data_IF_858341236179
#
_entry.id   IF_858341236179
#
_cell.length_a   1.000
_cell.length_b   1.000
_cell.length_c   1.000
_cell.angle_alpha   90.00
_cell.angle_beta   90.00
_cell.angle_gamma   90.00
#
_symmetry.space_group_name_H-M   'P 1'
#
loop_
_entity.id
_entity.type
_entity.pdbx_description
1 polymer ?
#
# COMPACT_ATOMS: atom_id res chain seq x y z
N UNK A 1 26.44 25.88 -27.56
CA UNK A 1 24.78 26.73 -27.48
C UNK A 1 23.92 25.28 -27.15
N UNK A 2 24.47 24.19 -27.64
CA UNK A 2 23.37 22.98 -27.55
C UNK A 2 23.74 22.30 -26.56
N UNK A 3 24.64 22.56 -25.74
CA UNK A 3 24.75 22.14 -24.56
C UNK A 3 23.60 23.05 -23.63
N UNK A 4 23.30 24.14 -23.63
CA UNK A 4 22.84 24.53 -22.65
C UNK A 4 21.23 24.39 -22.81
N UNK A 5 20.76 24.33 -23.80
CA UNK A 5 19.48 23.86 -24.53
C UNK A 5 18.60 22.14 -23.61
N UNK A 6 19.83 21.56 -23.61
CA UNK A 6 19.94 20.25 -23.19
C UNK A 6 19.71 20.27 -21.76
N UNK A 7 20.29 21.02 -21.36
CA UNK A 7 20.54 20.79 -19.52
C UNK A 7 19.46 22.07 -19.29
N UNK A 8 18.57 22.28 -20.08
CA UNK A 8 17.62 23.86 -19.34
C UNK A 8 16.21 22.83 -19.56
N UNK A 9 16.27 22.20 -20.56
CA UNK A 9 15.26 20.81 -20.43
C UNK A 9 15.13 20.03 -19.67
N UNK A 10 16.51 19.37 -19.33
CA UNK A 10 16.62 18.81 -18.25
C UNK A 10 15.95 19.21 -16.64
N UNK A 11 16.55 20.43 -16.63
CA UNK A 11 16.12 21.28 -15.57
C UNK A 11 15.00 21.83 -15.22
N UNK A 12 13.81 22.01 -16.57
CA UNK A 12 12.57 21.42 -16.80
C UNK A 12 11.75 20.56 -16.67
N UNK A 13 12.53 19.68 -17.13
CA UNK A 13 11.59 18.24 -16.75
C UNK A 13 11.63 17.79 -15.42
N UNK A 14 12.76 18.34 -14.92
CA UNK A 14 12.76 17.47 -13.21
C UNK A 14 12.41 18.94 -12.34
N UNK A 15 11.82 20.17 -12.52
CA UNK A 15 11.07 20.77 -11.42
C UNK A 15 9.39 20.27 -12.04
N UNK A 16 9.42 19.69 -13.34
CA UNK A 16 8.13 19.72 -13.69
C UNK A 16 7.56 18.15 -12.56
N UNK A 17 8.86 17.22 -13.01
CA UNK A 17 8.66 16.25 -11.98
C UNK A 17 8.03 16.32 -10.81
N UNK A 18 8.73 17.00 -9.85
CA UNK A 18 9.14 17.25 -8.51
C UNK A 18 7.75 17.76 -8.40
N UNK A 19 7.08 19.24 -9.16
CA UNK A 19 5.83 19.52 -8.95
C UNK A 19 4.66 18.82 -8.94
N UNK A 20 4.85 17.69 -9.84
CA UNK A 20 3.93 16.62 -10.24
C UNK A 20 3.74 15.72 -9.73
N UNK A 21 4.72 15.28 -8.67
CA UNK A 21 5.07 14.45 -7.57
C UNK A 21 4.63 14.61 -6.63
N UNK A 22 4.67 16.00 -6.26
CA UNK A 22 3.39 16.70 -4.94
C UNK A 22 1.99 16.71 -4.94
N UNK A 23 1.66 17.07 -6.04
CA UNK A 23 0.00 16.87 -6.61
C UNK A 23 -0.40 15.64 -7.10
N UNK A 24 0.64 14.36 -7.33
CA UNK A 24 -0.26 12.92 -7.31
C UNK A 24 -0.07 12.22 -6.14
N UNK A 25 0.55 12.69 -5.26
CA UNK A 25 0.40 12.36 -3.35
C UNK A 25 -0.84 12.93 -2.96
N UNK A 26 -1.41 14.03 -2.93
CA UNK A 26 -2.49 14.38 -2.47
C UNK A 26 -4.02 14.50 -3.39
N UNK A 27 -4.18 15.23 -4.33
CA UNK A 27 -5.19 15.16 -5.14
C UNK A 27 -6.09 13.90 -5.86
N UNK A 28 -5.20 12.84 -6.45
CA UNK A 28 -6.08 11.55 -6.48
C UNK A 28 -6.10 10.88 -5.33
N UNK A 29 -5.21 10.49 -4.07
CA UNK A 29 -6.33 10.18 -2.88
C UNK A 29 -7.03 10.55 -2.31
N UNK A 30 -7.02 12.06 -2.50
CA UNK A 30 -8.08 13.01 -1.78
C UNK A 30 -9.09 12.17 -2.63
N UNK A 31 -9.54 12.51 -3.91
CA UNK A 31 -10.87 12.12 -4.41
C UNK A 31 -10.88 10.80 -4.52
N UNK A 32 -9.92 9.55 -4.33
CA UNK A 32 -10.19 8.32 -3.69
C UNK A 32 -10.96 8.44 -2.11
N UNK A 33 -10.09 9.20 -1.22
CA UNK A 33 -11.05 9.10 -0.19
C UNK A 33 -12.44 9.53 0.03
N UNK A 34 -12.55 10.59 -0.54
CA UNK A 34 -14.14 11.12 -1.06
C UNK A 34 -15.20 10.16 -1.83
N UNK A 35 -14.81 9.51 -3.15
CA UNK A 35 -15.77 8.29 -3.24
C UNK A 35 -15.63 7.34 -1.89
N UNK A 36 -14.81 7.19 -1.64
CA UNK A 36 -14.51 5.87 -0.96
C UNK A 36 -15.47 5.78 0.61
N UNK A 37 -15.73 7.28 0.86
CA UNK A 37 -16.52 7.48 2.09
C UNK A 37 -18.00 7.61 1.62
N UNK A 38 -18.09 8.40 0.62
CA UNK A 38 -19.36 8.71 0.12
C UNK A 38 -19.94 7.04 -0.09
N UNK A 39 -19.44 6.20 -0.89
CA UNK A 39 -19.68 4.71 -1.04
C UNK A 39 -20.32 4.30 0.15
N UNK A 40 -19.32 3.81 1.47
CA UNK A 40 -19.48 3.12 2.54
C UNK A 40 -20.61 3.68 3.44
N UNK A 41 -20.53 5.28 3.44
CA UNK A 41 -21.32 5.37 4.39
C UNK A 41 -22.81 5.61 3.57
N UNK A 42 -23.36 5.44 2.63
CA UNK A 42 -24.33 5.62 2.00
C UNK A 42 -24.85 4.52 1.94
N UNK A 43 -23.73 3.57 1.22
CA UNK A 43 -23.79 1.71 1.15
C UNK A 43 -24.89 1.19 2.62
N UNK A 44 -24.15 1.32 3.77
CA UNK A 44 -24.26 1.28 5.43
C UNK A 44 -25.43 1.71 5.93
N UNK A 45 -26.04 3.14 5.10
CA UNK A 45 -27.45 3.21 5.35
C UNK A 45 -28.38 2.67 4.37
N UNK A 46 -28.02 2.16 2.96
CA UNK A 46 -29.04 1.57 2.50
C UNK A 46 -29.00 0.00 3.09
N UNK A 47 -28.21 -0.70 3.28
CA UNK A 47 -28.28 -2.10 3.88
C UNK A 47 -28.57 -2.13 5.16
N UNK A 48 -28.79 -0.96 6.09
CA UNK A 48 -29.71 -1.43 7.28
C UNK A 48 -31.45 -1.24 6.68
N UNK A 49 -31.66 -0.21 6.26
CA UNK A 49 -33.21 0.07 5.41
C UNK A 49 -33.18 -1.01 4.12
N UNK A 50 -32.78 -1.35 3.41
CA UNK A 50 -33.20 -2.37 2.01
C UNK A 50 -33.76 -3.36 2.94
N UNK A 51 -34.44 -4.65 2.77
CA UNK A 51 -35.10 -5.44 3.11
C UNK A 51 -34.78 -6.58 2.16
N UNK A 52 -34.27 -7.72 1.76
CA UNK A 52 -34.75 -8.52 1.44
C UNK A 52 -34.96 -10.03 2.07
N UNK A 53 -36.00 -10.99 1.28
CA UNK A 53 -36.31 -12.12 2.07
C UNK A 53 -36.61 -11.89 3.07
N UNK A 54 -37.62 -10.62 3.76
CA UNK A 54 -37.98 -10.52 5.20
C UNK A 54 -36.56 -9.58 6.26
N UNK A 55 -35.39 -9.70 5.58
CA UNK A 55 -34.48 -8.97 6.33
C UNK A 55 -33.83 -8.27 5.96
N UNK A 56 -33.25 -7.63 6.96
CA UNK A 56 -32.42 -6.23 6.23
C UNK A 56 -30.81 -6.92 5.68
N UNK A 57 -30.68 -6.32 4.16
CA UNK A 57 -29.38 -6.49 3.96
C UNK A 57 -28.34 -6.82 4.65
N UNK A 58 -28.23 -5.52 5.90
CA UNK A 58 -26.99 -5.62 6.67
C UNK A 58 -26.59 -7.25 7.62
N UNK A 59 -27.50 -7.75 7.63
CA UNK A 59 -28.17 -8.70 8.38
C UNK A 59 -27.70 -10.03 7.45
N UNK A 60 -27.48 -10.27 6.14
CA UNK A 60 -26.88 -11.28 5.22
C UNK A 60 -25.45 -11.38 5.53
N UNK A 61 -24.89 -12.38 5.52
CA UNK A 61 -23.15 -12.61 5.56
C UNK A 61 -22.40 -12.25 4.25
N UNK A 62 -23.21 -12.50 3.41
CA UNK A 62 -22.72 -11.98 2.14
C UNK A 62 -22.56 -10.58 1.81
N UNK A 63 -23.04 -9.85 2.51
CA UNK A 63 -23.21 -8.91 2.32
C UNK A 63 -22.13 -8.11 3.47
N UNK A 64 -22.74 -8.77 4.47
CA UNK A 64 -21.50 -8.25 5.67
C UNK A 64 -20.07 -7.90 5.36
N UNK A 65 -19.82 -9.40 4.62
CA UNK A 65 -18.48 -9.35 4.19
C UNK A 65 -17.96 -8.21 3.58
N UNK A 66 -18.56 -7.51 2.63
CA UNK A 66 -18.15 -7.03 1.45
C UNK A 66 -18.36 -5.45 2.21
N UNK A 67 -18.91 -5.40 3.52
CA UNK A 67 -19.46 -4.13 4.03
C UNK A 67 -17.99 -3.71 4.76
N UNK A 68 -17.57 -4.98 5.48
CA UNK A 68 -16.20 -4.81 6.05
C UNK A 68 -14.93 -4.68 5.36
N UNK A 69 -15.02 -5.65 4.07
CA UNK A 69 -14.00 -5.07 3.32
C UNK A 69 -14.22 -3.64 2.77
N UNK A 70 -15.05 -2.83 2.56
CA UNK A 70 -15.44 -1.30 2.26
C UNK A 70 -14.46 -0.64 3.55
N UNK A 71 -15.06 -0.98 4.42
CA UNK A 71 -14.60 -0.14 5.87
C UNK A 71 -13.38 -0.16 5.99
N UNK A 72 -12.75 -1.46 6.39
CA UNK A 72 -11.46 -1.74 6.18
C UNK A 72 -10.29 -0.97 5.22
N UNK A 73 -10.83 -1.15 4.01
CA UNK A 73 -10.08 -0.61 2.45
C UNK A 73 -10.29 1.72 2.60
N UNK A 74 -11.58 1.96 2.69
CA UNK A 74 -11.47 3.36 4.06
C UNK A 74 -10.78 3.75 4.39
N UNK A 75 -10.86 2.62 5.64
CA UNK A 75 -9.88 2.98 6.96
C UNK A 75 -8.18 3.20 6.53
N UNK A 76 -8.18 2.47 6.02
CA UNK A 76 -6.68 2.25 5.25
C UNK A 76 -6.06 3.43 4.48
N UNK A 77 -6.99 4.02 3.61
CA UNK A 77 -7.21 5.40 2.84
C UNK A 77 -6.88 6.34 3.71
N UNK A 78 -7.76 7.03 4.39
CA UNK A 78 -8.17 7.77 5.60
C UNK A 78 -6.65 7.61 6.17
N UNK A 79 -6.39 6.61 6.71
CA UNK A 79 -5.00 6.79 7.68
C UNK A 79 -3.90 6.94 7.21
N UNK A 80 -3.91 6.68 5.51
CA UNK A 80 -2.30 6.97 4.97
C UNK A 80 -2.13 8.41 4.42
N UNK A 81 -3.50 8.96 4.12
CA UNK A 81 -3.63 10.56 3.56
C UNK A 81 -3.40 10.66 4.89
N UNK A 82 -3.44 10.93 5.63
CA UNK A 82 -3.85 12.04 6.89
C UNK A 82 -2.58 11.62 7.58
N UNK A 83 -1.13 10.76 7.51
CA UNK A 83 0.02 10.70 7.56
C UNK A 83 1.12 11.32 6.47
N UNK A 84 0.39 11.04 5.64
CA UNK A 84 1.08 11.36 4.27
C UNK A 84 0.64 12.90 4.30
N UNK A 85 0.13 13.79 4.54
CA UNK A 85 -0.16 15.01 4.83
C UNK A 85 0.33 15.94 6.18
N UNK A 86 0.74 15.43 6.93
CA UNK A 86 1.54 15.50 8.19
C UNK A 86 2.66 15.24 8.34
N UNK A 87 3.36 14.33 7.39
CA UNK A 87 4.93 14.38 6.73
C UNK A 87 5.03 15.55 5.44
N UNK A 88 4.08 15.90 4.63
CA UNK A 88 4.10 16.84 3.81
C UNK A 88 3.82 18.44 4.02
N UNK A 89 3.38 18.52 5.47
CA UNK A 89 3.39 19.79 6.38
C UNK A 89 4.22 20.16 6.95
N UNK A 90 5.34 19.15 7.71
CA UNK A 90 6.35 19.51 8.28
C UNK A 90 7.53 19.72 7.11
N UNK A 91 7.08 19.44 5.82
CA UNK A 91 8.51 20.10 4.68
C UNK A 91 8.88 18.97 4.35
N UNK A 92 8.67 18.05 4.54
CA UNK A 92 9.22 16.24 4.01
C UNK A 92 8.84 16.31 2.96
N UNK A 93 9.32 16.03 1.94
CA UNK A 93 9.63 15.55 0.18
C UNK A 93 9.18 13.92 -0.28
N UNK A 94 8.59 13.71 0.20
CA UNK A 94 8.51 11.51 0.20
C UNK A 94 7.90 11.72 -0.94
N UNK A 95 9.20 11.99 -2.36
CA UNK A 95 8.45 11.59 -3.52
C UNK A 95 8.28 9.58 -3.79
N UNK A 96 8.68 8.98 -3.38
CA UNK A 96 8.16 7.26 -3.11
C UNK A 96 6.95 7.31 -2.75
N UNK A 97 6.97 7.94 -1.58
CA UNK A 97 5.16 7.66 -0.76
C UNK A 97 4.32 8.45 -1.54
N UNK A 98 4.67 9.64 -2.42
CA UNK A 98 3.62 9.96 -3.46
C UNK A 98 3.29 9.00 -4.19
N UNK A 99 3.85 8.49 -5.27
CA UNK A 99 3.43 7.26 -5.65
C UNK A 99 2.82 6.00 -5.19
N UNK A 100 3.26 5.73 -3.85
CA UNK A 100 2.53 4.79 -3.36
C UNK A 100 0.84 4.79 -2.90
N UNK A 101 0.87 6.11 -2.42
CA UNK A 101 -0.36 6.98 -2.09
C UNK A 101 -1.26 7.11 -3.52
N UNK A 102 -0.57 7.60 -4.07
CA UNK A 102 -1.60 7.44 -5.66
C UNK A 102 -1.52 6.02 -6.12
N UNK A 103 -0.79 4.93 -6.20
CA UNK A 103 -1.26 3.71 -6.38
C UNK A 103 -2.38 3.10 -5.59
N UNK A 104 -1.98 2.90 -4.67
CA UNK A 104 -2.71 2.18 -3.21
C UNK A 104 -3.85 2.81 -3.04
N UNK A 105 -4.11 4.06 -2.82
CA UNK A 105 -5.49 4.52 -2.82
C UNK A 105 -6.14 4.93 -3.75
N UNK A 106 -5.65 4.70 -5.32
CA UNK A 106 -7.13 4.77 -6.28
C UNK A 106 -7.31 3.23 -6.48
N UNK A 107 -6.69 2.10 -6.55
CA UNK A 107 -6.94 0.79 -6.21
C UNK A 107 -7.47 0.18 -5.28
N UNK A 108 -7.41 0.58 -3.81
CA UNK A 108 -8.19 0.18 -2.47
C UNK A 108 -9.63 1.20 -2.95
N UNK A 109 -9.65 2.54 -3.59
CA UNK A 109 -10.87 2.81 -3.61
C UNK A 109 -11.81 2.17 -4.72
N UNK A 110 -11.09 1.72 -5.94
CA UNK A 110 -11.72 1.15 -6.73
C UNK A 110 -12.68 -0.84 -6.13
N UNK A 111 -11.95 -1.00 -5.15
CA UNK A 111 -12.27 -2.30 -4.33
C UNK A 111 -13.61 -1.76 -3.58
N UNK A 112 -13.58 -0.43 -3.27
CA UNK A 112 -14.40 -0.30 -2.27
C UNK A 112 -15.93 0.14 -3.40
N UNK A 113 -15.73 0.73 -4.06
CA UNK A 113 -16.98 1.17 -5.04
C UNK A 113 -17.16 0.11 -6.02
N UNK A 114 -16.31 -0.90 -6.32
CA UNK A 114 -17.28 -2.65 -6.94
C UNK A 114 -17.60 -3.18 -5.74
N UNK A 115 -17.52 -2.90 -4.52
CA UNK A 115 -18.59 -3.67 -3.64
C UNK A 115 -19.70 -2.80 -3.10
N UNK A 116 -19.68 -1.75 -3.30
CA UNK A 116 -20.92 -0.67 -3.17
C UNK A 116 -21.80 -0.91 -4.16
N UNK A 117 -20.94 -0.94 -5.55
CA UNK A 117 -22.12 -1.78 -6.81
C UNK A 117 -22.55 -2.99 -6.47
N UNK A 118 -22.01 -3.63 -5.86
CA UNK A 118 -22.66 -4.77 -5.89
C UNK A 118 -23.57 -5.29 -4.54
N UNK A 119 -23.48 -3.96 -3.67
CA UNK A 119 -24.37 -4.01 -2.31
C UNK A 119 -25.82 -3.70 -2.88
N UNK A 120 -25.73 -2.21 -3.71
CA UNK A 120 -26.58 -1.61 -3.98
C UNK A 120 -27.40 -1.98 -5.12
N UNK A 121 -26.75 -2.77 -6.08
CA UNK A 121 -27.01 -3.25 -7.27
C UNK A 121 -28.09 -3.26 -8.30
N UNK A 122 -29.18 -3.08 -8.93
CA UNK A 122 -30.08 -2.38 -9.87
C UNK A 122 -29.80 -1.12 -9.17
N UNK A 123 -29.94 -0.54 -8.50
CA UNK A 123 -30.38 1.01 -8.16
C UNK A 123 -28.79 1.59 -8.55
N UNK A 124 -27.40 1.32 -8.65
CA UNK A 124 -26.53 1.67 -8.56
C UNK A 124 -26.28 1.63 -10.18
N UNK A 125 -26.68 1.09 -11.11
CA UNK A 125 -27.08 0.79 -12.25
C UNK A 125 -28.06 1.75 -13.43
N UNK A 126 -28.88 1.59 -12.79
CA UNK A 126 -29.87 3.10 -13.05
C UNK A 126 -29.86 4.35 -12.74
N UNK A 127 -29.70 5.13 -14.17
CA UNK A 127 -29.43 6.53 -13.61
C UNK A 127 -30.64 7.37 -13.12
N UNK A 128 -30.77 7.96 -12.52
CA UNK A 128 -31.68 8.95 -11.52
C UNK A 128 -31.27 9.66 -10.10
N UNK A 129 -32.11 9.69 -9.29
CA UNK A 129 -31.78 11.24 -8.41
C UNK A 129 -31.54 10.01 -7.05
N UNK A 130 -31.91 8.84 -7.03
CA UNK A 130 -31.15 7.97 -6.07
C UNK A 130 -29.98 7.51 -5.98
N UNK A 131 -29.05 7.45 -7.57
CA UNK A 131 -28.28 7.01 -7.67
C UNK A 131 -26.64 7.81 -7.53
N UNK A 132 -26.35 7.76 -6.01
CA UNK A 132 -25.00 8.43 -5.31
C UNK A 132 -23.87 7.60 -5.91
N UNK A 133 -24.09 6.49 -6.08
CA UNK A 133 -22.85 5.62 -6.57
C UNK A 133 -21.81 5.56 -8.47
N UNK A 134 -23.13 5.99 -9.46
CA UNK A 134 -22.42 5.47 -10.34
C UNK A 134 -21.23 6.62 -10.85
N UNK A 135 -21.48 8.01 -10.95
CA UNK A 135 -20.43 8.74 -11.24
C UNK A 135 -18.87 8.96 -11.05
N UNK A 136 -19.06 8.06 -9.54
CA UNK A 136 -17.97 8.01 -9.04
C UNK A 136 -17.10 6.59 -9.38
N UNK A 137 -17.77 5.54 -9.87
CA UNK A 137 -17.52 4.30 -10.56
C UNK A 137 -17.19 4.25 -11.69
N UNK A 138 -17.69 5.19 -12.66
CA UNK A 138 -17.46 5.74 -14.25
C UNK A 138 -16.19 6.55 -13.97
N UNK A 139 -16.19 7.29 -12.98
CA UNK A 139 -14.99 8.20 -12.72
C UNK A 139 -13.68 7.71 -12.71
N UNK A 140 -13.49 6.27 -11.58
CA UNK A 140 -12.84 5.70 -11.44
C UNK A 140 -11.41 5.28 -11.92
N UNK A 141 -11.54 4.79 -13.22
CA UNK A 141 -10.45 4.52 -14.30
C UNK A 141 -9.38 5.27 -14.66
N UNK A 142 -10.16 6.66 -14.13
CA UNK A 142 -9.23 7.95 -14.25
C UNK A 142 -8.62 7.93 -13.27
N UNK A 143 -8.10 7.72 -11.98
CA UNK A 143 -7.07 7.85 -11.30
C UNK A 143 -6.34 6.78 -11.32
N UNK A 144 -6.64 5.14 -11.62
CA UNK A 144 -5.32 4.87 -12.30
C UNK A 144 -5.27 4.77 -13.62
N UNK A 145 -5.49 5.72 -14.43
CA UNK A 145 -4.59 5.96 -15.95
C UNK A 145 -3.34 7.52 -15.64
N UNK A 146 -4.30 8.25 -14.92
CA UNK A 146 -3.38 9.95 -15.02
C UNK A 146 -2.62 9.91 -14.14
N UNK A 147 -1.54 10.62 -14.34
CA UNK A 147 -0.39 10.81 -13.17
C UNK A 147 0.45 9.61 -13.14
N UNK A 148 0.55 8.75 -14.31
CA UNK A 148 1.45 7.51 -14.42
C UNK A 148 0.37 6.16 -14.50
N UNK A 149 0.26 5.69 -14.98
CA UNK A 149 -0.42 4.08 -15.03
C UNK A 149 -0.07 3.39 -13.76
N UNK A 150 -1.03 2.98 -12.89
CA UNK A 150 -0.84 2.21 -11.69
C UNK A 150 0.07 1.07 -11.59
N UNK A 151 -0.19 -0.17 -13.11
CA UNK A 151 0.61 -1.14 -13.39
C UNK A 151 2.51 -0.73 -13.25
N UNK A 152 2.83 0.80 -13.78
CA UNK A 152 3.92 1.20 -14.18
C UNK A 152 4.18 1.14 -12.86
N UNK A 153 3.60 2.29 -12.09
CA UNK A 153 4.16 3.18 -10.83
C UNK A 153 4.34 2.08 -9.90
N UNK A 154 3.88 0.81 -9.51
CA UNK A 154 3.56 -0.51 -8.95
C UNK A 154 4.81 -0.54 -8.89
N UNK A 155 5.35 -1.10 -10.14
CA UNK A 155 7.03 -2.30 -10.30
C UNK A 155 8.16 -1.16 -10.46
N UNK A 156 8.03 0.23 -11.41
CA UNK A 156 9.21 0.80 -11.30
C UNK A 156 9.45 1.69 -10.84
N UNK A 157 8.06 2.54 -10.35
CA UNK A 157 8.80 4.01 -9.03
C UNK A 157 8.92 3.77 -8.04
N UNK A 158 7.26 2.74 -7.30
CA UNK A 158 7.64 2.84 -5.78
C UNK A 158 8.79 1.41 -5.88
N UNK A 159 9.12 0.68 -6.01
CA UNK A 159 10.65 0.05 -5.82
C UNK A 159 11.66 -0.06 -6.57
N UNK A 160 11.37 0.09 -8.00
CA UNK A 160 12.88 0.35 -8.68
C UNK A 160 13.55 1.97 -8.61
N UNK A 161 13.09 2.38 -7.98
CA UNK A 161 13.00 4.05 -7.98
C UNK A 161 13.18 4.14 -5.99
N UNK A 162 12.67 3.54 -5.63
CA UNK A 162 12.39 3.49 -4.14
C UNK A 162 13.59 3.08 -3.58
N UNK A 163 13.99 1.63 -3.90
CA UNK A 163 15.48 0.85 -3.10
C UNK A 163 16.60 1.71 -3.56
N UNK A 164 16.97 2.03 -4.86
CA UNK A 164 18.03 3.22 -4.98
C UNK A 164 18.09 4.56 -4.66
N UNK A 165 17.23 4.89 -3.94
CA UNK A 165 17.05 5.96 -3.09
C UNK A 165 16.81 5.53 -1.28
N UNK A 166 16.33 4.73 -1.08
CA UNK A 166 16.34 4.45 0.10
C UNK A 166 17.46 3.19 0.67
N UNK A 167 17.86 2.54 0.07
CA UNK A 167 19.53 1.16 0.60
C UNK A 167 20.53 2.34 1.06
N UNK A 168 20.99 2.00 2.07
CA UNK A 168 22.34 2.55 2.71
C UNK A 168 23.52 2.56 1.80
N UNK A 169 23.70 1.40 1.55
CA UNK A 169 24.86 1.39 0.39
C UNK A 169 24.61 1.41 -1.47
N UNK A 170 23.69 1.37 -1.62
CA UNK A 170 23.51 1.27 -3.26
C UNK A 170 23.94 2.43 -4.01
N UNK A 171 23.93 3.19 -3.45
CA UNK A 171 24.10 4.70 -4.34
C UNK A 171 25.71 4.44 -4.64
N UNK A 172 26.25 4.46 -3.19
CA UNK A 172 27.96 4.32 -3.43
C UNK A 172 28.44 2.74 -4.62
N UNK A 173 27.91 1.57 -4.27
CA UNK A 173 28.18 0.58 -5.07
C UNK A 173 27.82 1.12 -6.69
N UNK A 174 26.77 1.74 -6.66
CA UNK A 174 26.37 2.28 -8.30
C UNK A 174 27.53 3.32 -8.45
N UNK A 175 27.79 4.22 -7.66
CA UNK A 175 28.59 5.18 -8.20
C UNK A 175 30.07 4.64 -8.29
N UNK A 176 30.81 3.98 -7.66
CA UNK A 176 31.70 3.15 -7.98
C UNK A 176 31.65 1.96 -9.40
N UNK A 177 30.45 1.80 -9.85
CA UNK A 177 30.80 1.21 -11.11
C UNK A 177 30.89 1.96 -11.73
N UNK A 178 30.16 3.17 -11.93
CA UNK A 178 30.13 4.66 -12.75
C UNK A 178 31.34 4.80 -12.96
N UNK A 179 32.10 5.22 -11.50
CA UNK A 179 33.92 5.42 -11.73
C UNK A 179 34.50 4.83 -12.23
N UNK A 180 34.65 3.33 -12.35
CA UNK A 180 35.24 2.34 -12.61
C UNK A 180 36.01 2.24 -11.35
N UNK A 181 36.08 2.16 -10.17
CA UNK A 181 36.49 2.34 -9.17
C UNK A 181 36.50 0.87 -8.47
N UNK A 182 36.91 -0.32 -8.66
CA UNK A 182 36.99 -1.79 -7.56
C UNK A 182 36.96 -1.24 -6.40
N UNK A 183 38.19 -1.15 -5.92
CA UNK A 183 38.37 -0.71 -4.69
C UNK A 183 37.37 -0.60 -3.58
N UNK A 184 36.92 0.74 -4.19
CA UNK A 184 35.24 1.43 -3.24
C UNK A 184 34.29 0.18 -3.85
N UNK A 185 34.20 -0.34 -5.02
CA UNK A 185 32.97 -1.12 -5.17
C UNK A 185 33.27 -2.23 -4.23
N UNK A 186 34.38 -2.77 -4.36
CA UNK A 186 34.65 -3.97 -3.01
C UNK A 186 33.96 -3.75 -1.45
N UNK A 187 34.62 -2.88 -1.35
CA UNK A 187 34.33 -2.18 -0.16
C UNK A 187 32.85 -1.84 0.33
N UNK A 188 32.47 -1.10 -0.22
CA UNK A 188 30.53 -1.21 -0.46
C UNK A 188 30.06 -2.48 -0.79
N UNK A 189 30.41 -3.26 -1.32
CA UNK A 189 29.61 -4.22 -1.48
C UNK A 189 30.19 -5.44 -0.27
N UNK A 190 31.06 -5.50 0.47
CA UNK A 190 31.42 -5.93 1.67
C UNK A 190 30.38 -5.41 2.73
N UNK A 191 29.95 -4.38 3.20
CA UNK A 191 29.03 -3.41 3.72
C UNK A 191 27.74 -3.84 3.19
N UNK A 192 27.67 -3.97 2.49
CA UNK A 192 25.68 -4.62 1.90
C UNK A 192 26.02 -6.01 2.38
N UNK A 193 26.43 -7.01 2.29
CA UNK A 193 26.67 -8.33 2.22
C UNK A 193 26.74 -8.25 4.11
N UNK A 194 27.55 -7.79 4.84
CA UNK A 194 27.62 -7.47 6.09
C UNK A 194 26.49 -7.15 6.50
N UNK A 195 25.79 -6.04 6.46
CA UNK A 195 24.55 -5.36 6.60
C UNK A 195 23.13 -6.75 6.25
N UNK A 196 23.22 -7.27 5.35
CA UNK A 196 22.71 -8.39 4.76
C UNK A 196 22.14 -9.35 5.37
N UNK A 197 23.79 -9.58 5.87
CA UNK A 197 24.03 -11.07 7.08
C UNK A 197 23.04 -10.54 8.51
N UNK A 198 23.16 -9.33 8.89
CA UNK A 198 23.01 -9.02 10.18
C UNK A 198 21.11 -8.78 10.20
N UNK A 199 20.29 -8.55 8.79
CA UNK A 199 19.48 -8.29 8.97
C UNK A 199 18.50 -9.47 9.11
N UNK A 200 19.45 -10.90 8.37
CA UNK A 200 18.80 -12.11 7.86
C UNK A 200 18.99 -12.85 9.55
N UNK A 201 20.00 -12.55 10.30
CA UNK A 201 19.96 -12.74 11.65
C UNK A 201 18.79 -12.54 12.55
N UNK A 202 18.48 -10.90 12.33
CA UNK A 202 17.51 -10.37 13.25
C UNK A 202 15.98 -10.87 12.77
N UNK A 203 15.48 -11.17 11.30
CA UNK A 203 14.41 -11.49 10.86
C UNK A 203 14.27 -13.15 11.13
N UNK A 204 15.54 -13.78 11.05
CA UNK A 204 15.33 -15.34 11.40
C UNK A 204 15.07 -15.62 12.92
N UNK A 205 15.58 -14.84 13.99
CA UNK A 205 16.09 -14.79 15.21
C UNK A 205 14.26 -15.29 15.54
N UNK A 206 14.46 -17.32 16.32
CA UNK A 206 13.58 -17.55 17.30
C UNK A 206 12.73 -16.59 18.03
N UNK A 207 13.73 -16.12 18.71
CA UNK A 207 13.12 -14.46 20.00
C UNK A 207 12.59 -13.88 19.55
N UNK A 208 12.56 -13.47 17.76
CA UNK A 208 11.64 -12.76 17.33
C UNK A 208 10.37 -12.51 17.41
N UNK A 209 9.69 -13.49 18.08
CA UNK A 209 7.91 -13.46 18.34
C UNK A 209 7.42 -12.46 19.28
N UNK A 210 8.58 -12.12 20.29
CA UNK A 210 8.33 -11.19 21.13
C UNK A 210 8.27 -9.89 20.51
N UNK A 211 8.82 -9.82 19.44
CA UNK A 211 8.77 -8.52 18.26
C UNK A 211 7.51 -7.73 17.82
N UNK A 212 7.12 -7.07 17.67
CA UNK A 212 5.37 -6.88 17.09
C UNK A 212 5.24 -7.32 15.50
N UNK A 213 4.43 -7.98 14.84
CA UNK A 213 4.76 -8.35 14.05
C UNK A 213 4.66 -7.68 12.71
N UNK A 214 4.17 -6.03 13.02
CA UNK A 214 4.88 -5.38 12.15
C UNK A 214 5.90 -4.86 11.77
N UNK A 215 6.74 -4.77 13.15
CA UNK A 215 8.74 -4.88 13.19
C UNK A 215 9.33 -5.89 12.21
N UNK A 216 8.82 -6.92 12.99
CA UNK A 216 9.10 -8.41 11.89
C UNK A 216 9.26 -8.00 10.38
N UNK A 217 7.86 -8.14 9.81
CA UNK A 217 8.02 -8.08 8.65
C UNK A 217 8.72 -7.03 7.74
N UNK A 218 8.56 -6.00 8.44
CA UNK A 218 9.67 -4.55 8.29
C UNK A 218 11.65 -5.22 8.29
N UNK A 219 11.82 -5.73 9.12
CA UNK A 219 13.18 -6.63 9.13
C UNK A 219 12.87 -7.25 7.89
N UNK A 220 12.11 -8.22 7.50
CA UNK A 220 11.95 -9.52 6.67
C UNK A 220 12.20 -8.52 5.25
N UNK A 221 10.99 -7.79 4.56
CA UNK A 221 11.35 -6.57 3.40
C UNK A 221 12.64 -5.90 3.48
N UNK A 222 13.35 -5.50 4.52
CA UNK A 222 14.63 -5.06 4.31
C UNK A 222 15.61 -6.18 4.23
N UNK A 223 15.36 -7.39 4.58
CA UNK A 223 16.29 -8.35 4.32
C UNK A 223 16.03 -9.01 2.77
N UNK A 224 14.82 -9.02 2.45
CA UNK A 224 14.58 -9.56 0.82
C UNK A 224 15.36 -8.30 0.46
N UNK A 225 15.32 -6.98 0.39
CA UNK A 225 15.42 -6.22 -0.55
C UNK A 225 16.97 -6.01 -0.57
N UNK A 226 17.41 -6.30 0.31
CA UNK A 226 19.07 -6.25 0.17
C UNK A 226 19.67 -7.58 -0.95
N UNK A 227 18.82 -8.82 -0.84
CA UNK A 227 19.14 -9.85 -1.91
C UNK A 227 18.39 -9.50 -3.05
N UNK A 228 17.36 -8.81 -3.12
CA UNK A 228 16.96 -8.75 -4.76
C UNK A 228 17.38 -7.94 -5.42
N UNK A 229 18.17 -6.68 -4.56
CA UNK A 229 19.43 -5.70 -5.01
C UNK A 229 20.35 -6.09 -6.15
N UNK A 230 21.14 -7.76 -5.50
CA UNK A 230 21.92 -8.24 -6.58
C UNK A 230 21.78 -8.52 -8.00
N UNK A 231 20.47 -8.34 -8.25
CA UNK A 231 19.83 -8.52 -9.54
C UNK A 231 20.06 -7.18 -10.65
N UNK A 232 20.60 -6.05 -9.58
CA UNK A 232 21.42 -5.39 -10.33
C UNK A 232 19.95 -4.53 -11.25
N UNK A 233 20.65 -3.93 -12.60
CA UNK A 233 20.09 -3.11 -13.23
C UNK A 233 18.64 -4.22 -14.30
N UNK A 234 18.57 -5.98 -13.73
CA UNK A 234 17.93 -6.73 -14.21
C UNK A 234 16.25 -6.93 -13.61
N UNK A 235 16.69 -6.31 -12.18
CA UNK A 235 15.48 -5.68 -11.51
C UNK A 235 14.16 -5.23 -12.53
N UNK A 236 14.56 -4.23 -13.41
CA UNK A 236 13.64 -3.40 -14.54
C UNK A 236 12.81 -4.73 -15.53
N UNK A 237 13.39 -5.83 -15.47
CA UNK A 237 12.40 -6.24 -16.42
C UNK A 237 11.87 -7.63 -15.66
N UNK A 238 12.14 -7.73 -14.34
CA UNK A 238 11.71 -8.29 -13.36
C UNK A 238 10.29 -7.91 -12.65
N UNK A 239 9.58 -7.50 -13.06
CA UNK A 239 7.97 -6.80 -12.97
C UNK A 239 7.53 -7.31 -12.19
N UNK A 240 6.91 -8.73 -12.02
CA UNK A 240 6.19 -9.51 -11.40
C UNK A 240 6.75 -9.22 -10.08
N UNK A 241 8.39 -9.15 -9.95
CA UNK A 241 9.18 -9.72 -8.63
C UNK A 241 9.03 -8.31 -8.05
N UNK A 242 9.58 -6.50 -8.33
CA UNK A 242 9.54 -5.50 -8.41
C UNK A 242 7.95 -5.46 -7.88
N UNK A 243 6.72 -5.63 -8.35
CA UNK A 243 5.50 -5.42 -8.03
C UNK A 243 5.57 -5.87 -7.03
N UNK A 244 5.44 -7.19 -6.82
CA UNK A 244 5.23 -8.13 -5.65
C UNK A 244 6.38 -7.01 -3.95
N UNK A 245 7.34 -6.90 -4.31
CA UNK A 245 8.24 -5.90 -3.24
C UNK A 245 7.65 -4.66 -2.96
N UNK A 246 6.94 -4.07 -3.83
CA UNK A 246 6.32 -2.67 -3.86
C UNK A 246 4.81 -2.58 -3.02
N UNK A 247 4.09 -3.84 -3.56
CA UNK A 247 2.83 -4.36 -2.45
C UNK A 247 3.60 -4.26 -1.27
N UNK A 248 4.32 -5.18 -0.41
CA UNK A 248 4.96 -5.87 0.43
C UNK A 248 5.54 -4.15 1.37
N UNK A 249 6.16 -3.31 0.23
CA UNK A 249 6.78 -1.83 0.64
C UNK A 249 5.55 -1.15 1.07
N UNK A 250 4.51 -0.92 0.41
CA UNK A 250 2.98 -0.47 0.57
C UNK A 250 2.23 -0.67 1.79
N UNK A 251 2.09 -1.61 1.83
CA UNK A 251 1.47 -2.32 2.94
C UNK A 251 1.78 -1.89 4.15
N UNK A 252 3.22 -2.55 4.75
CA UNK A 252 4.10 -1.72 5.84
C UNK A 252 3.70 -0.76 5.34
N UNK A 253 3.78 0.47 4.82
CA UNK A 253 3.73 2.14 4.87
C UNK A 253 2.13 2.44 5.52
N UNK A 254 1.37 1.48 4.52
CA UNK A 254 -0.37 1.80 5.40
C UNK A 254 -0.78 1.15 6.51
N UNK A 255 0.20 0.03 7.39
CA UNK A 255 -0.21 -0.40 8.38
C UNK A 255 0.65 0.78 9.86
N UNK A 256 1.79 1.12 9.29
CA UNK A 256 2.11 2.07 10.08
C UNK A 256 1.69 3.33 10.14
N UNK A 257 0.91 3.62 9.04
CA UNK A 257 -0.09 5.40 8.50
C UNK A 257 -1.77 4.72 9.89
N UNK A 258 -1.96 3.51 9.55
CA UNK A 258 -3.07 3.24 10.64
C UNK A 258 -2.64 3.11 11.87
N UNK A 259 -1.87 2.41 12.51
CA UNK A 259 -1.11 2.67 13.54
C UNK A 259 -1.10 4.05 14.40
N UNK A 260 -0.10 4.55 13.83
CA UNK A 260 -0.19 6.49 13.56
C UNK A 260 -1.60 6.91 13.77
N UNK A 261 -2.66 6.75 12.92
CA UNK A 261 -3.72 7.01 13.42
C UNK A 261 -4.67 7.33 14.19
N UNK A 262 -4.27 5.90 14.28
CA UNK A 262 -5.38 5.31 15.85
C UNK A 262 -4.17 6.16 17.32
N UNK A 263 -3.27 6.62 16.94
CA UNK A 263 -2.69 6.92 18.17
C UNK A 263 -3.31 8.62 18.02
N UNK A 264 -2.93 9.15 17.12
CA UNK A 264 -2.94 10.91 16.83
C UNK A 264 -4.50 11.19 17.16
N UNK A 265 -5.62 9.99 16.86
CA UNK A 265 -6.88 10.36 16.56
C UNK A 265 -7.79 9.71 17.93
N UNK A 266 -6.73 8.92 18.62
CA UNK A 266 -7.52 8.52 19.98
C UNK A 266 -8.43 7.04 19.56
N UNK A 267 -8.53 6.34 18.24
CA UNK A 267 -9.93 5.81 17.54
C UNK A 267 -9.67 4.37 18.19
N UNK A 268 -10.34 3.45 17.70
CA UNK A 268 -10.50 2.30 17.64
C UNK A 268 -9.27 1.01 18.14
N UNK A 269 -8.53 0.57 19.02
CA UNK A 269 -7.29 -0.04 18.96
C UNK A 269 -7.70 -1.73 18.02
N UNK A 270 -9.33 -2.01 18.67
CA UNK A 270 -9.20 -3.42 18.02
C UNK A 270 -9.54 -3.24 16.56
N UNK A 271 -10.48 -2.21 15.61
CA UNK A 271 -10.47 -1.76 14.28
C UNK A 271 -8.87 -2.27 13.77
N UNK A 272 -8.01 -1.48 14.34
CA UNK A 272 -6.68 -0.54 13.82
C UNK A 272 -6.07 -2.16 13.87
N UNK A 273 -5.83 -3.23 15.01
CA UNK A 273 -5.26 -4.18 14.76
C UNK A 273 -6.31 -5.13 13.80
N UNK A 274 -7.27 -5.09 13.69
CA UNK A 274 -8.09 -5.50 12.64
C UNK A 274 -6.90 -5.55 10.75
N UNK A 275 -6.87 -3.67 10.94
CA UNK A 275 -6.64 -3.40 9.40
C UNK A 275 -4.63 -3.45 9.45
N UNK A 276 -4.37 -4.01 10.22
CA UNK A 276 -3.27 -4.31 10.04
C UNK A 276 -2.53 -5.38 10.10
N UNK A 277 -3.72 -6.57 10.73
CA UNK A 277 -3.29 -7.85 11.06
C UNK A 277 -3.80 -8.19 8.83
N UNK A 278 -4.45 -7.70 8.41
CA UNK A 278 -4.98 -8.19 7.15
C UNK A 278 -3.84 -7.08 6.14
N UNK A 279 -3.17 -6.05 6.39
CA UNK A 279 -2.44 -5.81 5.55
C UNK A 279 -0.95 -6.85 5.08
N UNK A 280 -1.01 -7.15 7.17
CA UNK A 280 0.51 -8.15 7.39
C UNK A 280 -0.20 -9.84 6.64
N UNK A 281 -1.03 -9.92 6.36
CA UNK A 281 -1.50 -11.49 5.77
C UNK A 281 -1.41 -10.78 4.43
N UNK A 282 -1.93 -9.83 3.52
CA UNK A 282 -1.62 -9.77 2.16
C UNK A 282 0.19 -9.50 2.17
N UNK A 283 0.84 -9.20 2.40
CA UNK A 283 2.18 -9.41 2.51
C UNK A 283 2.84 -10.70 3.18
N UNK A 284 2.25 -11.40 3.49
CA UNK A 284 2.79 -12.93 3.89
C UNK A 284 2.20 -14.27 2.53
N UNK A 285 1.28 -13.44 1.65
CA UNK A 285 1.60 -14.57 0.55
C UNK A 285 2.79 -13.69 -0.49
N UNK A 286 2.69 -12.40 -0.58
CA UNK A 286 3.77 -12.06 -1.13
C UNK A 286 5.47 -12.15 -1.16
N UNK A 287 5.25 -12.08 0.01
CA UNK A 287 6.35 -12.67 0.51
C UNK A 287 6.84 -14.02 0.31
N UNK A 288 6.08 -15.51 0.54
CA UNK A 288 6.21 -16.38 0.18
C UNK A 288 6.08 -16.83 -1.48
N UNK A 289 5.55 -15.63 -2.57
CA UNK A 289 5.56 -15.22 -3.87
C UNK A 289 6.87 -14.88 -4.38
N UNK A 290 7.29 -14.01 -3.90
CA UNK A 290 9.18 -13.54 -3.86
C UNK A 290 9.89 -14.23 -3.70
N UNK A 291 9.92 -15.17 -2.46
CA UNK A 291 10.46 -15.97 -2.20
C UNK A 291 11.20 -17.43 -3.13
N UNK A 292 9.57 -17.98 -3.52
CA UNK A 292 9.58 -18.90 -4.54
C UNK A 292 9.76 -19.24 -5.69
N UNK A 293 9.99 -17.35 -6.34
CA UNK A 293 9.72 -17.40 -7.57
C UNK A 293 11.30 -16.85 -8.20
N UNK A 294 12.20 -16.72 -7.15
CA UNK A 294 13.58 -16.67 -7.38
C UNK A 294 14.31 -17.75 -6.84
N UNK A 295 15.90 -18.82 -7.75
CA UNK A 295 15.74 -19.86 -7.19
C UNK A 295 16.77 -19.91 -6.39
N UNK A 296 17.81 -18.42 -6.21
CA UNK A 296 18.78 -18.27 -5.21
C UNK A 296 17.69 -17.51 -3.91
N UNK A 297 16.76 -17.08 -3.82
CA UNK A 297 16.22 -16.22 -2.46
C UNK A 297 15.09 -17.76 -2.06
N UNK A 298 15.17 -18.67 -3.08
CA UNK A 298 14.10 -20.08 -2.32
C UNK A 298 14.92 -21.18 -1.48
N UNK A 299 16.17 -21.09 -2.06
CA UNK A 299 17.44 -21.93 -1.04
C UNK A 299 17.62 -21.04 0.19
N UNK A 300 18.26 -19.56 0.44
CA UNK A 300 18.78 -18.75 1.10
C UNK A 300 17.69 -18.37 2.39
N UNK A 301 16.61 -17.88 1.89
CA UNK A 301 15.13 -17.54 2.74
C UNK A 301 14.43 -18.60 2.89
N UNK A 302 14.64 -19.48 2.43
CA UNK A 302 12.89 -20.52 2.55
C UNK A 302 12.69 -20.32 4.20
N UNK A 303 13.68 -20.00 5.09
CA UNK A 303 12.89 -19.89 6.62
C UNK A 303 12.20 -18.88 6.62
N UNK A 304 12.09 -17.83 6.01
CA UNK A 304 11.24 -16.23 6.15
C UNK A 304 9.53 -16.85 5.28
N UNK A 305 9.71 -18.12 5.28
CA UNK A 305 8.42 -18.28 4.18
C UNK A 305 7.52 -18.15 5.71
N UNK A 306 5.93 -17.57 5.25
CA UNK A 306 4.96 -17.82 6.27
C UNK A 306 4.11 -18.91 6.04
N UNK A 307 3.47 -19.27 6.90
CA UNK A 307 2.20 -20.24 7.03
C UNK A 307 0.94 -19.13 7.01
N UNK A 308 0.54 -18.90 5.79
CA UNK A 308 -0.86 -18.13 5.86
C UNK A 308 -2.04 -19.00 5.97
N UNK A 309 -2.35 -17.94 7.66
CA UNK A 309 -3.63 -18.33 8.38
C UNK A 309 -5.10 -18.53 7.74
N UNK A 310 -5.70 -19.08 7.37
CA UNK A 310 -6.87 -18.82 6.65
C UNK A 310 -7.78 -17.99 7.30
N UNK A 311 -8.62 -17.15 6.99
CA UNK A 311 -9.59 -16.06 7.05
C UNK A 311 -10.58 -16.67 8.17
N UNK A 312 -10.44 -15.68 9.33
CA UNK A 312 -11.81 -16.21 9.96
C UNK A 312 -12.93 -15.51 10.14
N UNK A 313 -13.65 -15.99 10.06
CA UNK A 313 -15.74 -15.00 9.77
C UNK A 313 -16.32 -14.75 11.43
N UNK A 314 -15.67 -15.76 12.13
CA UNK A 314 -16.42 -15.23 13.53
C UNK A 314 -15.46 -14.00 13.96
N UNK A 315 -14.22 -13.64 13.88
CA UNK A 315 -13.40 -12.42 13.93
C UNK A 315 -14.36 -11.43 12.95
N UNK A 316 -14.19 -11.56 11.89
CA UNK A 316 -14.44 -10.54 10.46
C UNK A 316 -16.20 -10.45 11.32
N UNK A 317 -16.82 -11.34 11.83
CA UNK A 317 -18.23 -10.48 12.22
C UNK A 317 -18.60 -9.82 13.43
N UNK A 318 -17.51 -10.21 14.28
CA UNK A 318 -17.05 -9.40 15.67
C UNK A 318 -16.64 -8.33 15.20
N UNK A 319 -15.72 -8.06 14.14
CA UNK A 319 -15.29 -6.79 13.97
C UNK A 319 -16.40 -5.67 12.97
N UNK A 320 -16.63 -6.17 12.32
CA UNK A 320 -18.29 -5.76 11.17
C UNK A 320 -18.89 -5.03 12.56
N UNK A 321 -19.51 -5.21 13.37
CA UNK A 321 -20.35 -5.49 14.30
C UNK A 321 -19.75 -3.72 15.37
N UNK A 322 -18.94 -4.03 15.78
CA UNK A 322 -17.60 -3.28 16.55
C UNK A 322 -17.59 -1.76 15.83
N UNK A 323 -17.52 -2.12 15.01
CA UNK A 323 -17.30 -0.86 13.54
C UNK A 323 -18.62 0.13 13.57
N UNK A 324 -19.47 -0.74 13.18
CA UNK A 324 -20.92 -0.62 13.14
C UNK A 324 -21.76 0.28 14.44
N UNK A 325 -21.42 -0.01 15.43
CA UNK A 325 -22.01 0.58 16.59
C UNK A 325 -20.48 1.51 17.56
N UNK A 326 -19.47 1.66 16.74
CA UNK A 326 -18.48 2.27 17.06
C UNK A 326 -19.31 3.82 16.49
N UNK A 327 -19.78 4.97 17.12
CA UNK A 327 -19.73 6.46 16.47
C UNK A 327 -18.58 6.84 16.17
N UNK A 328 -17.54 7.16 17.05
CA UNK A 328 -15.88 7.65 16.26
C UNK A 328 -15.78 7.29 15.38
N UNK A 329 -15.46 6.23 14.56
CA UNK A 329 -15.09 5.17 13.77
C UNK A 329 -16.44 5.66 12.92
N UNK A 330 -17.65 5.63 12.97
CA UNK A 330 -18.54 6.16 11.67
C UNK A 330 -18.27 7.05 11.70
N UNK A 331 -18.12 8.54 12.40
CA UNK A 331 -17.56 9.87 12.23
C UNK A 331 -16.79 10.02 11.02
N UNK A 332 -15.52 9.20 11.64
CA UNK A 332 -14.27 9.42 10.65
C UNK A 332 -14.95 8.77 9.34
N UNK A 333 -15.72 7.67 9.06
CA UNK A 333 -15.82 7.31 7.58
C UNK A 333 -16.97 8.20 7.08
N UNK A 334 -17.71 8.89 7.93
CA UNK A 334 -18.82 9.94 6.93
C UNK A 334 -17.73 11.44 6.63
#
# INVERSE_FOLDING_TARGET
LITSSAASDVYKRQMLMECLAAGRGICLPATALASSKVACYGVVNYAKHRKQFNIPLIKMEAVSEKLLEMLYQTWVIQSSIALTNSLLDSGEKPSVISAVMKQQTTERGRVVLNHAMDIHAGSAICLGYGNFLESFYRSAPIGITVEGSNTLTRSLIVYGQGLNKSHPYIFEVLDAILQQDFSKFNENFKKIVGYSLGLFGKSANPLGFLSESLQRQTLEFACLSNFIALHGGGIKRKQMLSGDMADIFSNLYLAYSVKWYQRHHKTSVKFTNYCIDRLLQENQEKINRVISNDPKLNVLLFMLKHNVEPRNYNKDRNVLQHVLENDKIMEHIK
#
